data_IF_225981230747
#
_entry.id   IF_225981230747
#
_cell.length_a   1.000
_cell.length_b   1.000
_cell.length_c   1.000
_cell.angle_alpha   90.00
_cell.angle_beta   90.00
_cell.angle_gamma   90.00
#
_symmetry.space_group_name_H-M   'P 1'
#
loop_
_entity.id
_entity.type
_entity.pdbx_description
1 polymer ?
#
# COMPACT_ATOMS: atom_id res chain seq x y z
N UNK A 1 -8.19 3.57 0.73
CA UNK A 1 -7.68 4.97 1.41
C UNK A 1 -8.17 4.38 2.81
N UNK A 2 -8.29 4.24 4.31
CA UNK A 2 -8.91 4.19 5.06
C UNK A 2 -9.31 5.44 5.36
N UNK A 3 -11.39 5.70 6.24
CA UNK A 3 -11.00 7.05 6.48
C UNK A 3 -10.56 7.48 8.08
N UNK A 4 -10.36 8.66 8.05
CA UNK A 4 -9.54 9.39 8.77
C UNK A 4 -10.11 8.89 10.43
N UNK A 5 -11.17 9.20 10.77
CA UNK A 5 -11.58 8.52 11.88
C UNK A 5 -11.77 6.93 12.79
N UNK A 6 -12.19 6.08 11.80
CA UNK A 6 -11.56 4.97 11.47
C UNK A 6 -10.34 4.35 12.36
N UNK A 7 -9.64 5.13 11.74
CA UNK A 7 -7.71 4.71 11.55
C UNK A 7 -7.35 5.56 12.84
N UNK A 8 -8.29 6.80 13.32
CA UNK A 8 -8.09 7.23 14.87
C UNK A 8 -8.57 6.22 15.81
N UNK A 9 -9.63 5.56 15.66
CA UNK A 9 -10.33 5.22 16.51
C UNK A 9 -9.56 3.41 17.02
N UNK A 10 -9.16 2.95 15.08
CA UNK A 10 -8.49 1.68 15.66
C UNK A 10 -7.12 1.91 16.48
N UNK A 11 -6.45 2.86 16.45
CA UNK A 11 -4.95 3.28 16.80
C UNK A 11 -5.30 3.56 18.32
N UNK A 12 -6.46 4.07 18.81
CA UNK A 12 -6.74 4.43 19.76
C UNK A 12 -6.77 2.97 21.06
N UNK A 13 -7.84 2.45 20.26
CA UNK A 13 -8.20 0.86 20.92
C UNK A 13 -6.47 -0.12 21.26
N UNK A 14 -5.87 0.61 20.25
CA UNK A 14 -4.30 -0.43 20.36
C UNK A 14 -2.82 0.25 21.07
N UNK A 15 -3.42 1.70 21.27
CA UNK A 15 -2.49 2.35 22.25
C UNK A 15 -2.82 2.54 23.42
N UNK A 16 -4.29 2.54 24.04
CA UNK A 16 -4.52 1.88 25.26
C UNK A 16 -4.69 1.11 25.93
N UNK A 17 -4.32 0.04 24.93
CA UNK A 17 -4.31 -1.37 25.11
C UNK A 17 -5.47 -2.42 25.38
N UNK A 18 -6.74 -1.64 24.99
CA UNK A 18 -8.19 -2.51 24.67
C UNK A 18 -8.01 -3.61 23.59
N UNK A 19 -7.22 -3.07 22.39
CA UNK A 19 -6.82 -4.21 22.03
C UNK A 19 -5.73 -4.40 21.93
N UNK A 20 -4.93 -5.67 22.06
CA UNK A 20 -3.33 -5.95 22.04
C UNK A 20 -2.93 -5.43 21.11
N UNK A 21 -1.34 -5.05 20.90
CA UNK A 21 -0.41 -4.96 19.72
C UNK A 21 -0.65 -5.99 18.84
N UNK A 22 -0.48 -7.52 19.42
CA UNK A 22 -0.31 -9.07 18.74
C UNK A 22 -1.76 -9.03 17.92
N UNK A 23 -2.60 -8.75 18.78
CA UNK A 23 -3.80 -8.99 17.62
C UNK A 23 -4.19 -7.92 16.85
N UNK A 24 -4.15 -6.46 17.17
CA UNK A 24 -4.15 -5.39 16.59
C UNK A 24 -3.24 -4.96 15.42
N UNK A 25 -1.92 -5.28 15.19
CA UNK A 25 -0.77 -4.97 14.46
C UNK A 25 0.11 -6.18 13.61
N UNK A 26 0.42 -5.45 12.50
CA UNK A 26 1.38 -6.37 12.05
C UNK A 26 2.84 -5.78 11.93
N UNK A 27 3.45 -6.77 11.77
CA UNK A 27 4.95 -6.02 10.92
C UNK A 27 5.11 -5.77 9.49
N UNK A 28 5.32 -4.74 9.06
CA UNK A 28 5.06 -4.43 7.74
C UNK A 28 6.41 -4.78 6.84
N UNK A 29 6.48 -4.75 6.07
CA UNK A 29 7.49 -5.06 4.94
C UNK A 29 8.26 -3.42 4.36
N UNK A 30 8.98 -3.26 3.72
CA UNK A 30 9.31 -1.65 3.60
C UNK A 30 10.38 -1.81 1.92
N UNK A 31 10.50 -1.29 0.96
CA UNK A 31 10.77 -0.98 0.45
C UNK A 31 11.93 0.31 0.38
N UNK A 32 13.25 -0.12 0.54
CA UNK A 32 14.12 0.77 1.01
C UNK A 32 15.18 1.13 -0.16
N UNK A 33 15.51 2.46 -0.31
CA UNK A 33 16.38 3.34 -1.44
C UNK A 33 17.89 3.05 -1.27
N UNK A 34 18.47 2.54 -2.25
CA UNK A 34 19.68 2.90 -1.80
C UNK A 34 20.27 3.77 -3.35
N UNK A 35 21.43 4.84 -2.51
CA UNK A 35 21.62 5.27 -3.91
C UNK A 35 23.59 5.31 -3.52
N UNK A 36 24.38 4.85 -4.90
CA UNK A 36 25.50 4.54 -4.81
C UNK A 36 25.68 2.90 -3.71
N UNK A 37 25.46 2.37 -3.94
CA UNK A 37 25.10 1.23 -2.47
C UNK A 37 24.57 2.05 -0.92
N UNK A 38 24.20 3.27 -1.12
CA UNK A 38 24.12 3.63 0.59
C UNK A 38 22.75 3.64 0.58
N UNK A 39 21.75 3.31 1.80
CA UNK A 39 20.62 3.17 2.44
C UNK A 39 20.23 5.18 2.30
N UNK A 40 19.43 5.72 1.59
CA UNK A 40 18.84 7.22 1.87
C UNK A 40 17.70 7.36 2.00
N UNK A 41 16.11 6.47 1.55
CA UNK A 41 15.29 6.81 2.63
C UNK A 41 14.35 5.28 2.31
N UNK A 42 13.29 5.08 2.85
CA UNK A 42 12.31 3.91 2.75
C UNK A 42 10.94 4.35 2.16
N UNK A 43 10.46 3.41 1.38
CA UNK A 43 8.58 4.07 1.41
C UNK A 43 7.78 2.14 2.01
N UNK A 44 6.65 2.68 2.51
CA UNK A 44 5.74 1.61 2.77
C UNK A 44 4.72 1.29 2.13
N UNK A 45 4.51 1.84 1.44
CA UNK A 45 3.47 1.60 0.31
C UNK A 45 3.97 1.49 -1.04
N UNK A 46 4.50 2.43 -1.67
CA UNK A 46 5.16 2.30 -2.99
C UNK A 46 6.46 3.44 -2.98
N UNK A 47 7.18 2.64 -4.17
CA UNK A 47 8.34 3.48 -4.42
C UNK A 47 7.60 3.77 -6.15
N UNK A 48 7.97 4.96 -6.65
CA UNK A 48 7.49 5.38 -8.52
C UNK A 48 8.56 6.07 -8.95
N UNK A 49 9.20 5.33 -9.90
CA UNK A 49 10.55 5.59 -10.36
C UNK A 49 9.49 6.77 -12.35
N UNK A 50 9.57 8.12 -11.78
CA UNK A 50 9.28 9.52 -13.06
C UNK A 50 10.21 9.75 -13.83
N UNK A 51 10.13 9.65 -15.17
CA UNK A 51 10.89 10.40 -16.47
C UNK A 51 10.63 11.41 -16.24
N UNK A 52 10.39 12.15 -15.00
CA UNK A 52 10.12 13.84 -15.19
C UNK A 52 11.47 14.84 -13.74
N UNK A 53 11.52 15.78 -14.68
CA UNK A 53 12.57 16.45 -13.40
C UNK A 53 12.41 17.20 -12.48
N UNK A 54 11.08 17.27 -12.47
CA UNK A 54 10.29 18.72 -11.26
C UNK A 54 8.52 17.60 -11.16
N UNK A 55 8.73 17.00 -10.40
CA UNK A 55 7.10 16.65 -9.60
C UNK A 55 6.62 17.68 -8.58
N UNK A 56 6.12 18.79 -9.40
CA UNK A 56 5.64 19.69 -8.07
C UNK A 56 4.36 18.94 -7.26
N UNK A 57 4.41 19.50 -6.02
CA UNK A 57 3.26 18.84 -4.76
C UNK A 57 2.84 18.31 -4.92
N UNK A 58 1.60 18.31 -6.09
CA UNK A 58 0.45 18.09 -6.33
C UNK A 58 0.14 16.80 -7.47
N UNK A 59 -0.02 15.76 -6.95
CA UNK A 59 0.47 14.93 -8.06
C UNK A 59 -0.92 14.45 -8.61
N UNK A 60 -0.80 15.05 -9.96
CA UNK A 60 -1.45 14.43 -11.39
C UNK A 60 -0.53 13.99 -11.87
N UNK A 61 -0.05 12.57 -12.18
CA UNK A 61 0.27 11.82 -12.34
C UNK A 61 0.26 11.63 -13.92
N UNK A 62 1.36 12.43 -14.92
CA UNK A 62 1.33 11.61 -15.81
C UNK A 62 1.49 10.37 -16.28
N UNK A 63 1.14 9.29 -16.24
CA UNK A 63 1.08 7.78 -16.68
C UNK A 63 1.72 7.67 -17.45
N UNK A 64 2.30 8.53 -18.77
CA UNK A 64 3.30 8.29 -19.64
C UNK A 64 5.01 8.84 -18.98
N UNK A 65 4.97 9.20 -18.07
CA UNK A 65 6.52 9.59 -17.88
C UNK A 65 6.73 8.41 -16.31
N UNK A 66 5.73 7.68 -15.92
CA UNK A 66 6.39 6.32 -14.95
C UNK A 66 6.76 5.48 -16.12
N UNK A 67 7.72 5.47 -15.33
CA UNK A 67 8.72 4.07 -16.05
C UNK A 67 8.74 2.74 -15.29
N UNK A 68 9.02 2.84 -13.71
CA UNK A 68 9.09 1.61 -13.00
C UNK A 68 8.23 1.79 -11.10
N UNK A 69 7.43 1.26 -11.40
CA UNK A 69 6.75 1.03 -9.68
C UNK A 69 6.68 -0.16 -8.58
N UNK A 70 7.60 0.18 -7.52
CA UNK A 70 7.52 -1.00 -6.58
C UNK A 70 6.24 -0.37 -5.34
N UNK A 71 5.93 -1.81 -5.43
CA UNK A 71 4.32 -1.89 -4.41
C UNK A 71 4.80 -3.21 -3.47
N UNK A 72 4.70 -2.17 -2.37
CA UNK A 72 4.72 -3.55 -0.94
C UNK A 72 3.86 -3.83 -0.75
N UNK A 73 2.42 -3.30 -1.35
CA UNK A 73 1.03 -3.72 -1.13
C UNK A 73 0.35 -3.35 -2.74
N UNK A 74 -0.32 -4.05 -2.64
CA UNK A 74 -0.97 -3.68 -4.24
C UNK A 74 -2.73 -4.81 -3.79
N UNK A 75 -3.61 -4.03 -4.61
CA UNK A 75 -5.40 -4.80 -4.12
C UNK A 75 -6.29 -3.60 -5.30
N UNK A 76 -6.72 -4.49 -5.76
CA UNK A 76 -7.45 -4.37 -7.20
C UNK A 76 -9.07 -3.35 -6.35
N UNK A 77 -8.97 -3.39 -5.44
CA UNK A 77 -10.15 -2.43 -4.63
C UNK A 77 -9.57 -1.42 -4.15
N UNK A 78 -8.38 -0.69 -4.53
CA UNK A 78 -7.89 0.22 -4.08
C UNK A 78 -7.43 1.78 -5.47
N UNK A 79 -7.24 2.68 -4.79
CA UNK A 79 -7.03 3.97 -5.71
C UNK A 79 -5.29 3.73 -5.93
N UNK A 80 -4.72 4.01 -7.30
CA UNK A 80 -3.08 4.59 -7.68
C UNK A 80 -2.67 3.44 -8.01
N UNK A 81 -1.61 2.87 -8.03
CA UNK A 81 -0.55 2.12 -8.05
C UNK A 81 -0.54 0.74 -7.64
N UNK A 82 -1.30 1.14 -6.96
CA UNK A 82 -1.55 -0.31 -5.86
C UNK A 82 -2.73 -1.20 -6.69
N UNK A 83 -3.81 -0.61 -7.18
CA UNK A 83 -4.79 -1.08 -7.88
C UNK A 83 -3.94 -1.63 -9.23
N UNK A 84 -3.25 -0.86 -9.60
CA UNK A 84 -2.93 -1.20 -10.90
C UNK A 84 -1.90 -2.75 -10.78
N UNK A 85 -0.88 -2.84 -9.72
CA UNK A 85 -0.74 -4.11 -9.09
C UNK A 85 -1.79 -4.83 -8.97
N UNK A 86 -2.50 -4.78 -8.10
CA UNK A 86 -3.46 -5.69 -7.75
C UNK A 86 -4.66 -6.18 -8.93
N UNK A 87 -4.40 -5.64 -9.95
CA UNK A 87 -5.11 -6.16 -11.14
C UNK A 87 -4.44 -7.55 -11.86
N UNK A 88 -3.11 -7.51 -11.53
CA UNK A 88 -2.47 -8.49 -11.61
C UNK A 88 -2.24 -9.48 -11.10
N UNK A 89 -1.62 -9.21 -9.50
CA UNK A 89 -1.78 -9.42 -8.38
C UNK A 89 -1.95 -8.93 -7.20
N UNK A 90 -2.81 -9.75 -6.01
CA UNK A 90 -2.90 -8.89 -4.87
C UNK A 90 -1.44 -9.21 -3.73
N UNK A 91 -1.31 -8.34 -3.21
CA UNK A 91 -0.39 -8.23 -2.23
C UNK A 91 -0.58 -8.19 -0.88
N UNK A 92 -0.52 -8.32 -0.16
CA UNK A 92 -1.28 -8.07 1.41
C UNK A 92 -0.02 -8.59 2.27
N UNK A 93 -0.70 -7.48 3.68
CA UNK A 93 0.59 -7.02 4.78
C UNK A 93 0.99 -8.92 5.40
N UNK A 94 -0.12 -9.44 5.23
CA UNK A 94 0.76 -11.24 5.38
C UNK A 94 2.17 -11.44 4.37
N UNK A 95 1.93 -11.06 2.72
CA UNK A 95 2.46 -11.89 1.89
C UNK A 95 4.41 -11.16 2.28
N UNK A 96 5.61 -12.03 2.21
CA UNK A 96 6.76 -11.50 2.21
C UNK A 96 7.42 -11.17 1.16
N UNK A 97 6.17 -10.53 0.15
CA UNK A 97 6.68 -10.26 -0.92
C UNK A 97 6.96 -8.80 -1.31
N UNK A 98 6.98 -7.89 -2.00
CA UNK A 98 6.90 -7.07 -3.12
C UNK A 98 6.90 -7.24 -4.66
N UNK A 99 6.26 -6.15 -5.32
CA UNK A 99 6.05 -6.36 -6.99
C UNK A 99 6.65 -5.09 -7.37
N UNK A 100 7.75 -5.31 -8.21
CA UNK A 100 7.86 -4.88 -9.31
C UNK A 100 7.58 -4.31 -10.75
N UNK A 101 7.05 -2.95 -11.15
CA UNK A 101 6.12 -3.32 -12.55
C UNK A 101 6.83 -2.52 -13.00
N UNK A 102 7.46 -3.15 -14.58
CA UNK A 102 8.10 -2.00 -15.66
C UNK A 102 7.15 -1.52 -16.14
N UNK A 103 6.85 -0.04 -17.06
CA UNK A 103 6.03 0.39 -17.67
C UNK A 103 6.58 0.71 -19.01
N UNK A 104 5.87 0.59 -20.07
CA UNK A 104 6.01 1.17 -21.27
C UNK A 104 5.14 0.92 -22.32
N UNK A 105 5.84 1.34 -23.90
CA UNK A 105 4.68 1.06 -24.31
C UNK A 105 4.23 0.04 -25.72
N UNK A 106 5.33 -0.78 -24.77
CA UNK A 106 5.09 -2.62 -25.25
C UNK A 106 4.66 -3.57 -24.32
N UNK A 107 4.03 -2.78 -23.80
CA UNK A 107 3.71 -4.03 -22.61
C UNK A 107 2.19 -4.52 -22.63
N UNK A 108 1.48 -5.57 -21.77
CA UNK A 108 0.40 -5.60 -21.78
C UNK A 108 -0.82 -4.84 -21.27
N UNK A 109 -1.63 -4.17 -21.47
CA UNK A 109 -2.67 -3.38 -21.13
C UNK A 109 -3.93 -3.84 -19.54
N UNK A 110 -3.12 -3.06 -18.79
CA UNK A 110 -4.22 -3.26 -17.09
C UNK A 110 -4.61 -1.73 -17.02
N UNK A 111 -6.43 -2.19 -16.66
CA UNK A 111 -7.12 -0.83 -16.49
C UNK A 111 -7.51 -0.92 -15.18
N UNK A 112 -6.97 0.12 -14.35
CA UNK A 112 -6.95 0.36 -12.82
C UNK A 112 -7.91 1.77 -12.70
N UNK A 113 -8.05 2.07 -11.42
CA UNK A 113 -8.63 3.47 -11.13
C UNK A 113 -6.87 4.05 -10.65
N UNK A 114 -7.02 4.65 -11.19
CA UNK A 114 -5.61 5.97 -10.44
C UNK A 114 -6.16 7.40 -9.60
N UNK A 115 -6.94 7.52 -9.79
CA UNK A 115 -7.15 8.98 -8.74
C UNK A 115 -9.24 9.06 -8.41
N UNK A 116 -9.45 9.31 -7.71
CA UNK A 116 -11.13 9.43 -7.32
C UNK A 116 -11.62 9.74 -9.07
N UNK A 117 -12.76 9.30 -9.28
CA UNK A 117 -13.03 9.01 -10.51
C UNK A 117 -12.66 8.99 -12.48
N UNK A 118 -11.28 8.44 -12.02
CA UNK A 118 -10.23 8.75 -13.45
C UNK A 118 -9.91 7.22 -13.17
N UNK A 119 -10.37 6.18 -14.34
CA UNK A 119 -9.45 5.01 -14.83
C UNK A 119 -8.96 5.32 -15.52
N UNK A 120 -7.73 4.37 -15.92
CA UNK A 120 -6.94 4.60 -17.16
C UNK A 120 -6.25 3.32 -17.31
N UNK A 121 -5.68 3.12 -18.91
CA UNK A 121 -5.57 1.57 -19.08
C UNK A 121 -3.92 2.53 -19.17
N UNK A 122 -2.91 1.53 -18.25
CA UNK A 122 -1.26 1.51 -18.35
C UNK A 122 -0.88 0.21 -18.73
N UNK A 123 0.28 0.57 -19.68
CA UNK A 123 0.80 -0.73 -20.37
C UNK A 123 1.70 -0.73 -19.71
N UNK A 124 2.07 -2.37 -19.37
CA UNK A 124 2.82 -3.11 -18.13
C UNK A 124 3.41 -4.14 -19.51
N UNK A 125 5.12 -3.71 -19.23
CA UNK A 125 5.97 -4.83 -19.97
C UNK A 125 6.28 -5.75 -19.21
N UNK A 126 6.48 -5.90 -17.99
CA UNK A 126 7.12 -6.63 -16.97
C UNK A 126 6.72 -6.41 -15.49
N UNK A 127 6.23 -7.58 -15.19
CA UNK A 127 5.25 -7.96 -13.54
C UNK A 127 6.72 -9.03 -13.01
N UNK A 128 7.26 -8.39 -12.15
CA UNK A 128 8.22 -9.52 -10.85
C UNK A 128 7.96 -9.23 -9.32
N UNK A 129 7.70 -10.47 -8.61
CA UNK A 129 7.71 -10.43 -7.65
C UNK A 129 9.32 -10.60 -7.01
N UNK A 130 9.44 -9.45 -5.65
CA UNK A 130 10.73 -9.31 -5.17
C UNK A 130 10.47 -10.07 -3.73
N UNK A 131 11.53 -11.00 -3.49
CA UNK A 131 12.00 -11.38 -2.38
C UNK A 131 12.70 -10.94 -1.23
N UNK A 132 12.58 -11.31 0.00
CA UNK A 132 13.68 -9.74 1.32
C UNK A 132 14.86 -10.05 0.75
N UNK A 133 15.01 -9.22 0.80
CA UNK A 133 16.77 -8.77 0.24
C UNK A 133 17.28 -8.49 -1.16
N UNK A 134 16.25 -8.92 -1.74
CA UNK A 134 16.21 -8.64 -3.55
C UNK A 134 16.45 -7.66 -3.89
N UNK A 135 17.60 -6.68 -4.67
CA UNK A 135 17.65 -5.53 -5.33
C UNK A 135 17.11 -5.63 -6.18
N UNK A 136 16.57 -4.16 -7.11
CA UNK A 136 15.92 -3.82 -8.53
C UNK A 136 16.36 -2.99 -8.38
N UNK A 137 17.46 -3.17 -10.08
CA UNK A 137 18.05 -1.25 -10.40
C UNK A 137 16.63 -0.64 -10.67
N UNK A 138 16.77 0.49 -10.48
CA UNK A 138 16.33 2.18 -11.05
C UNK A 138 17.09 2.08 -12.48
N UNK A 139 16.49 1.93 -13.30
CA UNK A 139 16.42 1.63 -15.02
C UNK A 139 16.95 2.99 -15.89
N UNK A 140 16.26 4.03 -15.16
CA UNK A 140 15.63 5.25 -15.39
C UNK A 140 17.06 6.51 -15.08
N UNK A 141 17.71 7.14 -15.64
CA UNK A 141 18.30 8.44 -15.18
C UNK A 141 18.93 9.45 -16.13
N UNK A 142 18.27 10.43 -15.74
CA UNK A 142 17.99 11.10 -14.34
C UNK A 142 16.69 11.08 -14.40
N UNK A 143 16.05 10.95 -13.28
CA UNK A 143 14.85 10.87 -13.08
C UNK A 143 14.47 10.84 -10.99
N UNK A 144 12.73 11.02 -11.03
CA UNK A 144 12.91 11.39 -9.54
C UNK A 144 12.01 10.30 -8.85
N UNK A 145 12.23 9.91 -8.18
CA UNK A 145 11.65 8.85 -7.09
C UNK A 145 10.62 8.91 -6.11
N UNK A 146 9.78 8.85 -6.17
CA UNK A 146 8.31 9.33 -5.30
C UNK A 146 8.19 7.97 -4.51
N UNK A 147 7.84 8.74 -3.03
CA UNK A 147 7.72 7.53 -1.98
C UNK A 147 6.87 7.81 -1.48
N UNK A 148 5.60 6.85 -1.14
CA UNK A 148 4.40 6.74 -0.38
C UNK A 148 3.51 7.93 -1.08
N UNK A 149 3.94 9.05 -2.04
CA UNK A 149 2.66 9.80 -1.93
C UNK A 149 3.32 11.08 -2.01
N UNK A 150 4.47 11.40 -0.38
CA UNK A 150 4.50 12.35 -0.12
C UNK A 150 6.12 12.99 -0.11
N UNK A 151 7.00 11.82 -0.20
CA UNK A 151 8.49 12.04 -0.63
C UNK A 151 9.03 11.99 -1.62
N UNK A 152 10.34 12.78 -2.19
CA UNK A 152 10.72 12.93 -3.47
C UNK A 152 12.17 12.80 -2.97
N UNK A 153 12.98 11.90 -3.92
CA UNK A 153 14.20 12.12 -4.47
C UNK A 153 14.60 12.35 -5.51
N UNK A 154 15.71 12.72 -6.02
CA UNK A 154 16.56 12.90 -7.22
C UNK A 154 17.16 12.73 -7.37
N UNK A 155 16.90 11.16 -8.62
CA UNK A 155 18.40 10.80 -9.15
C UNK A 155 19.20 11.38 -10.08
N UNK A 156 20.68 11.45 -9.21
CA UNK A 156 21.06 12.66 -10.67
C UNK A 156 21.46 11.81 -11.47
N UNK A 157 22.18 12.30 -13.11
CA UNK A 157 22.86 11.43 -14.11
C UNK A 157 23.99 10.80 -13.28
N UNK A 158 23.83 9.22 -14.27
CA UNK A 158 25.15 8.72 -13.70
C UNK A 158 25.02 8.30 -12.17
N UNK A 159 24.31 8.52 -11.73
CA UNK A 159 24.07 8.02 -10.31
C UNK A 159 23.69 6.61 -10.21
N UNK A 160 23.94 5.60 -9.73
CA UNK A 160 23.20 4.23 -9.23
C UNK A 160 22.39 4.32 -8.30
N UNK A 161 21.26 3.83 -9.07
CA UNK A 161 20.29 3.47 -7.70
C UNK A 161 19.47 2.36 -7.57
N UNK A 162 18.78 1.84 -6.16
CA UNK A 162 18.31 0.63 -6.54
C UNK A 162 16.58 0.38 -5.21
N UNK A 163 16.51 -0.21 -5.33
CA UNK A 163 15.10 -0.28 -4.93
C UNK A 163 15.90 -1.97 -3.67
N UNK A 164 15.52 -2.22 -3.02
CA UNK A 164 15.46 -3.45 -1.93
C UNK A 164 14.26 -3.47 -1.27
N UNK A 165 14.02 -4.90 -1.00
CA UNK A 165 13.04 -5.40 0.04
C UNK A 165 13.65 -5.43 1.14
N UNK A 166 13.14 -4.71 1.97
CA UNK A 166 13.40 -4.69 3.90
C UNK A 166 12.26 -5.82 4.62
N UNK A 167 12.56 -6.50 5.46
CA UNK A 167 12.04 -7.17 6.40
C UNK A 167 11.99 -6.51 7.88
N UNK A 168 10.76 -6.70 8.64
CA UNK A 168 11.40 -6.45 10.46
C UNK A 168 10.98 -5.12 10.01
N UNK A 169 10.41 -4.31 9.55
CA UNK A 169 9.48 -2.81 9.68
C UNK A 169 9.12 -2.42 10.55
N UNK A 170 8.24 -1.13 10.58
CA UNK A 170 7.24 -0.82 11.35
C UNK A 170 6.31 -1.53 11.90
N UNK A 171 5.57 -1.56 13.14
CA UNK A 171 4.88 -2.17 13.59
C UNK A 171 3.16 -1.20 12.85
N UNK A 172 2.48 -1.83 12.04
CA UNK A 172 1.34 -0.83 11.57
C UNK A 172 0.13 -1.44 11.91
N UNK A 173 -1.19 -0.71 12.78
CA UNK A 173 -2.09 -0.76 13.06
C UNK A 173 -2.73 -1.22 11.70
N UNK A 174 -3.44 -3.34 12.06
CA UNK A 174 -4.33 -3.18 11.08
C UNK A 174 -6.02 -2.95 11.65
N UNK A 175 -7.15 -1.94 11.15
CA UNK A 175 -7.72 -1.21 11.00
C UNK A 175 -8.77 -2.20 11.14
N UNK A 176 -9.36 -3.28 10.39
CA UNK A 176 -10.34 -3.80 10.32
C UNK A 176 -9.90 -5.28 11.19
N UNK A 177 -8.85 -5.55 11.49
CA UNK A 177 -8.86 -6.93 12.41
C UNK A 177 -8.06 -6.31 13.99
N UNK A 178 -8.39 -4.83 14.06
CA UNK A 178 -8.72 -4.31 15.51
C UNK A 178 -9.52 -3.95 15.37
N UNK A 179 -10.20 -3.80 14.50
CA UNK A 179 -11.92 -2.99 14.61
C UNK A 179 -13.07 -4.55 15.04
N UNK A 180 -12.69 -5.54 14.06
CA UNK A 180 -12.78 -7.16 14.34
C UNK A 180 -12.56 -7.92 15.89
N UNK A 181 -11.71 -7.58 16.75
CA UNK A 181 -11.21 -7.63 17.80
C UNK A 181 -12.22 -6.67 18.86
N UNK A 182 -12.81 -5.53 18.74
CA UNK A 182 -13.22 -4.74 19.23
C UNK A 182 -14.58 -5.11 19.47
N UNK A 183 -15.08 -5.23 18.54
CA UNK A 183 -16.78 -5.98 18.05
C UNK A 183 -16.50 -6.89 18.76
N UNK A 184 -15.86 -8.35 18.97
CA UNK A 184 -15.83 -9.58 19.25
C UNK A 184 -15.49 -9.54 20.41
N UNK A 185 -14.93 -8.53 21.12
CA UNK A 185 -14.63 -8.43 23.13
C UNK A 185 -15.61 -7.49 23.05
N UNK A 186 -16.43 -6.68 22.29
CA UNK A 186 -17.72 -6.01 22.70
C UNK A 186 -16.60 -4.45 23.53
N UNK A 187 -16.10 -4.18 22.85
CA UNK A 187 -14.82 -2.88 23.75
C UNK A 187 -15.78 -1.89 23.50
N UNK A 188 -16.52 -1.44 22.57
CA UNK A 188 -17.16 -0.29 22.16
C UNK A 188 -18.74 -0.40 22.00
N UNK A 189 -19.13 -1.54 22.78
CA UNK A 189 -20.89 -1.83 23.11
C UNK A 189 -20.58 -2.65 24.63
N UNK A 190 -19.95 -2.24 25.19
CA UNK A 190 -20.41 -3.04 26.78
C UNK A 190 -21.78 -3.22 27.53
N UNK A 191 -22.79 -2.70 27.20
CA UNK A 191 -23.77 -2.32 27.55
C UNK A 191 -24.65 -3.92 27.19
N UNK A 192 -24.26 -4.34 26.25
CA UNK A 192 -24.49 -5.66 25.86
C UNK A 192 -24.23 -6.73 26.24
N UNK A 193 -23.14 -6.77 27.38
CA UNK A 193 -22.37 -7.79 27.72
C UNK A 193 -23.28 -8.48 28.53
N UNK A 194 -24.57 -7.97 29.04
CA UNK A 194 -25.70 -8.67 30.27
C UNK A 194 -26.68 -8.78 29.70
N UNK A 195 -27.08 -8.87 28.64
CA UNK A 195 -28.35 -9.19 27.93
C UNK A 195 -27.82 -9.81 26.25
N UNK A 196 -28.38 -11.12 26.17
CA UNK A 196 -28.24 -11.61 24.84
C UNK A 196 -29.01 -10.68 23.67
N UNK A 197 -28.02 -10.90 22.95
CA UNK A 197 -29.00 -10.22 21.84
C UNK A 197 -29.65 -11.15 20.95
N UNK A 198 -30.93 -11.10 21.26
CA UNK A 198 -31.65 -11.97 20.25
C UNK A 198 -31.80 -11.19 18.67
N UNK A 199 -31.41 -12.11 17.81
CA UNK A 199 -30.99 -11.41 16.60
C UNK A 199 -32.41 -12.33 16.05
N UNK A 200 -33.23 -11.27 15.58
CA UNK A 200 -34.72 -11.56 14.97
C UNK A 200 -33.80 -12.73 13.67
N UNK A 201 -34.47 -13.72 13.59
CA UNK A 201 -33.77 -14.59 11.96
C UNK A 201 -34.66 -13.78 10.71
N UNK A 202 -33.83 -13.42 9.56
CA UNK A 202 -34.07 -12.72 8.63
C UNK A 202 -35.02 -13.26 7.72
N UNK A 203 -36.25 -14.51 8.45
CA UNK A 203 -37.13 -14.92 7.98
C UNK A 203 -38.69 -14.05 8.11
N UNK A 204 -38.66 -13.44 10.23
CA UNK A 204 -39.11 -12.68 10.15
C UNK A 204 -39.30 -11.36 9.91
N UNK A 205 -38.21 -10.84 9.38
CA UNK A 205 -38.19 -9.23 8.72
C UNK A 205 -39.50 -9.55 6.91
N UNK A 206 -39.17 -10.28 6.39
CA UNK A 206 -39.75 -10.17 5.20
C UNK A 206 -41.26 -10.75 5.08
N UNK A 207 -42.03 -11.19 6.34
CA UNK A 207 -43.51 -12.07 6.43
C UNK A 207 -44.34 -10.86 7.11
N UNK A 208 -44.20 -9.24 7.08
CA UNK A 208 -45.16 -8.28 7.07
C UNK A 208 -45.35 -7.64 6.25
#
# INVERSE_FOLDING_TARGET
MIEGTIAGLAAGLVATGKVSRKEGTFTSTWLEVLVEGQPVDIAIVDAVVCDDIFIGSRAVWKMDKIRQVFLNRSNPASIGFSSIGGMLRSITPADPFSMHLKLGSKGQPVTAPIAPGVVETVSVETMQLMSPGEEVDIIFNPCVLALDGEREIEIKRGQQATIRLGTGGPLVVDVDRTMAVAMRNRILAPQYVKKPVRFQSVAEVFNT
#
